data_IF_603169668406
#
_entry.id   IF_603169668406
#
_cell.length_a   1.000
_cell.length_b   1.000
_cell.length_c   1.000
_cell.angle_alpha   90.00
_cell.angle_beta   90.00
_cell.angle_gamma   90.00
#
_symmetry.space_group_name_H-M   'P 1'
#
loop_
_entity.id
_entity.type
_entity.pdbx_description
1 polymer ?
#
# COMPACT_ATOMS: atom_id res chain seq x y z
N UNK A 1 0.97 -8.66 -5.05
CA UNK A 1 0.13 -7.54 -4.94
C UNK A 1 0.16 -7.40 -3.54
N UNK A 2 0.23 -6.16 -3.30
CA UNK A 2 0.16 -5.84 -1.66
C UNK A 2 -0.99 -5.95 -1.23
N UNK A 3 -1.08 -6.85 -0.19
CA UNK A 3 -2.43 -6.72 0.89
C UNK A 3 -2.46 -5.15 1.54
N UNK A 4 -3.83 -5.31 2.23
CA UNK A 4 -4.15 -3.56 2.93
C UNK A 4 -2.97 -3.55 3.74
N UNK A 5 -2.53 -4.75 4.65
CA UNK A 5 -1.56 -4.30 5.96
C UNK A 5 -0.31 -4.27 5.01
N UNK A 6 0.55 -5.14 4.23
CA UNK A 6 1.78 -4.95 3.59
C UNK A 6 1.43 -3.54 3.09
N UNK A 7 0.75 -3.01 2.23
CA UNK A 7 0.42 -1.57 1.45
C UNK A 7 1.09 -0.69 2.57
N UNK A 8 -0.23 -0.48 3.77
CA UNK A 8 0.23 0.26 4.95
C UNK A 8 1.92 0.22 5.61
N UNK A 9 2.27 -1.16 5.84
CA UNK A 9 3.27 -0.95 6.03
C UNK A 9 4.95 -0.96 5.70
N UNK A 10 4.78 -0.46 4.09
CA UNK A 10 5.56 -0.40 2.81
C UNK A 10 5.39 0.97 3.19
N UNK A 11 4.12 1.66 3.00
CA UNK A 11 4.20 3.36 3.01
C UNK A 11 4.87 3.73 4.40
N UNK A 12 5.02 3.25 5.58
CA UNK A 12 5.78 4.07 6.31
C UNK A 12 7.25 3.14 6.07
N UNK A 13 7.84 2.07 5.61
CA UNK A 13 8.77 1.92 5.41
C UNK A 13 9.58 2.64 4.53
N UNK A 14 8.79 3.11 3.32
CA UNK A 14 8.90 4.53 2.02
C UNK A 14 9.34 5.54 2.77
N UNK A 15 8.32 5.98 3.83
CA UNK A 15 8.34 7.53 4.27
C UNK A 15 9.58 7.38 4.75
N UNK A 16 10.11 6.30 6.16
CA UNK A 16 11.39 6.11 6.56
C UNK A 16 13.11 6.32 5.52
N UNK A 17 12.51 5.82 4.41
CA UNK A 17 13.81 5.54 3.74
C UNK A 17 13.88 6.66 2.27
N UNK A 18 12.92 7.62 2.38
CA UNK A 18 12.96 8.62 1.58
C UNK A 18 14.41 9.37 1.54
N UNK A 19 14.67 9.60 0.42
CA UNK A 19 16.03 9.86 -0.09
C UNK A 19 17.10 8.78 -0.15
N UNK A 20 17.52 8.42 0.56
CA UNK A 20 18.93 7.45 0.51
C UNK A 20 18.76 6.05 0.36
N UNK A 21 17.53 5.41 0.16
CA UNK A 21 16.66 4.00 -0.08
C UNK A 21 17.30 3.32 0.99
N UNK A 22 17.33 3.54 2.04
CA UNK A 22 17.50 2.84 3.35
C UNK A 22 17.57 3.77 4.67
N UNK A 23 17.11 3.12 5.73
CA UNK A 23 16.39 4.02 6.75
C UNK A 23 16.77 2.91 8.25
N UNK A 24 17.56 2.80 9.06
CA UNK A 24 17.71 2.31 10.26
C UNK A 24 16.59 3.07 11.33
N UNK A 25 16.25 2.20 12.17
CA UNK A 25 15.18 2.54 13.27
C UNK A 25 15.25 1.56 14.07
N UNK A 26 14.76 1.68 14.90
CA UNK A 26 13.87 0.61 16.29
C UNK A 26 13.42 0.04 16.40
N UNK A 27 13.32 -1.39 16.14
CA UNK A 27 11.79 -1.96 16.34
C UNK A 27 10.32 -1.31 17.68
N UNK A 28 10.89 -1.11 18.77
CA UNK A 28 10.30 0.13 19.15
C UNK A 28 9.07 1.23 18.53
N UNK A 29 10.43 2.22 17.94
CA UNK A 29 9.50 3.19 17.37
C UNK A 29 9.21 3.33 16.40
N UNK A 30 9.69 1.78 15.50
CA UNK A 30 8.89 1.44 14.03
C UNK A 30 7.31 1.20 14.17
N UNK A 31 6.96 0.51 15.43
CA UNK A 31 5.68 -0.17 16.00
C UNK A 31 5.00 0.93 16.50
N UNK A 32 5.69 2.46 16.90
CA UNK A 32 5.31 3.43 17.59
C UNK A 32 4.23 4.43 16.14
N UNK A 33 4.95 3.65 14.78
CA UNK A 33 4.00 4.80 13.80
C UNK A 33 2.85 4.07 13.64
N UNK A 34 2.77 3.06 14.07
CA UNK A 34 1.02 2.29 13.96
C UNK A 34 0.40 2.81 14.94
N UNK A 35 -0.94 3.18 14.95
CA UNK A 35 -1.76 3.09 15.85
C UNK A 35 -2.44 2.20 16.30
N UNK A 36 -2.48 2.34 17.82
CA UNK A 36 -2.53 0.46 18.90
C UNK A 36 -3.99 -0.29 18.02
N UNK A 37 -4.81 0.04 17.50
CA UNK A 37 -5.64 -0.68 16.89
C UNK A 37 -5.09 -1.39 15.69
N UNK A 38 -4.17 -0.91 14.72
CA UNK A 38 -3.47 -1.84 13.76
C UNK A 38 -1.95 -2.03 14.29
N UNK A 39 -1.51 -2.18 15.60
CA UNK A 39 -0.23 -3.02 15.66
C UNK A 39 -0.75 -4.15 15.53
N UNK A 40 0.58 -4.93 14.72
CA UNK A 40 0.43 -6.60 14.62
C UNK A 40 1.42 -7.43 15.78
N UNK A 41 1.56 -7.90 15.51
CA UNK A 41 2.82 -9.33 16.31
C UNK A 41 4.06 -9.21 15.89
N UNK A 42 5.16 -9.33 16.59
CA UNK A 42 6.70 -9.50 15.87
C UNK A 42 6.31 -10.39 14.50
N UNK A 43 6.07 -11.14 15.30
CA UNK A 43 6.00 -12.81 13.79
C UNK A 43 5.27 -12.24 12.62
N UNK A 44 4.03 -11.04 12.67
CA UNK A 44 3.05 -10.79 11.60
C UNK A 44 3.87 -9.98 11.11
N UNK A 45 4.75 -9.28 11.53
CA UNK A 45 5.75 -7.86 10.81
C UNK A 45 6.79 -8.58 10.04
N UNK A 46 7.46 -9.64 10.86
CA UNK A 46 8.88 -10.49 10.35
C UNK A 46 7.90 -11.09 8.96
N UNK A 47 6.73 -11.47 8.75
CA UNK A 47 6.36 -11.95 7.31
C UNK A 47 5.89 -10.97 6.70
N UNK A 48 5.53 -10.12 7.12
CA UNK A 48 5.02 -8.94 6.34
C UNK A 48 6.55 -8.51 5.49
N UNK A 49 7.58 -8.42 6.18
CA UNK A 49 8.56 -8.21 6.04
C UNK A 49 9.56 -9.19 4.73
N UNK A 50 9.37 -10.12 5.02
CA UNK A 50 9.58 -11.74 3.97
C UNK A 50 8.59 -11.51 2.89
N UNK A 51 7.55 -11.05 2.90
CA UNK A 51 6.75 -11.08 1.57
C UNK A 51 7.01 -9.44 0.86
N UNK A 52 7.68 -8.58 1.61
CA UNK A 52 7.85 -7.19 0.94
C UNK A 52 9.58 -7.07 0.28
N UNK A 53 10.33 -8.54 0.38
CA UNK A 53 11.52 -9.05 0.37
C UNK A 53 11.31 -9.75 -0.97
N UNK A 54 10.31 -10.94 -1.07
CA UNK A 54 10.21 -11.80 -2.13
C UNK A 54 9.79 -11.06 -2.91
N UNK A 55 8.61 -10.14 -2.97
CA UNK A 55 7.98 -9.36 -3.94
C UNK A 55 8.80 -8.39 -4.83
N UNK A 56 9.95 -8.02 -3.64
CA UNK A 56 11.13 -6.86 -4.60
C UNK A 56 11.07 -5.35 -4.26
N UNK A 57 10.31 -5.36 -3.18
CA UNK A 57 9.51 -3.77 -2.51
C UNK A 57 10.49 -3.69 -1.44
N UNK A 58 11.00 -4.08 -0.51
CA UNK A 58 11.81 -4.07 0.46
C UNK A 58 12.65 -4.62 1.36
N UNK A 59 13.64 -4.90 1.47
CA UNK A 59 14.59 -5.78 2.67
C UNK A 59 14.70 -5.02 3.72
N UNK A 60 14.46 -5.92 5.04
CA UNK A 60 14.21 -5.85 6.38
C UNK A 60 15.92 -6.45 6.75
N UNK A 61 16.98 -5.96 7.50
CA UNK A 61 17.71 -6.47 7.91
C UNK A 61 17.70 -6.42 9.77
N UNK A 62 17.56 -7.17 10.51
CA UNK A 62 17.83 -7.02 11.70
C UNK A 62 19.25 -6.77 12.64
N UNK A 63 19.47 -6.19 13.50
CA UNK A 63 20.73 -6.19 14.18
C UNK A 63 20.09 -6.34 15.72
N UNK A 64 21.10 -6.54 16.54
CA UNK A 64 20.84 -6.20 17.82
C UNK A 64 21.76 -5.17 18.20
N UNK A 65 21.83 -4.08 18.74
CA UNK A 65 23.11 -3.10 19.16
C UNK A 65 22.67 -2.33 20.49
N UNK A 66 23.70 -2.85 21.37
CA UNK A 66 23.42 -2.59 22.79
C UNK A 66 22.00 -3.03 23.42
N UNK A 67 21.55 -4.15 23.20
CA UNK A 67 20.37 -4.43 23.93
C UNK A 67 18.65 -4.16 23.23
N UNK A 68 19.26 -3.30 22.26
CA UNK A 68 17.65 -3.10 21.80
C UNK A 68 17.66 -3.81 20.00
N UNK A 69 16.31 -3.68 19.63
CA UNK A 69 16.62 -4.22 18.17
C UNK A 69 16.23 -3.15 16.59
N UNK A 70 16.99 -3.53 16.34
CA UNK A 70 17.00 -2.67 15.01
C UNK A 70 16.40 -2.76 13.59
N UNK A 71 16.04 -2.31 12.88
CA UNK A 71 15.43 -3.02 11.63
C UNK A 71 16.20 -1.83 10.78
N UNK A 72 17.39 -2.16 9.87
CA UNK A 72 17.64 -1.68 8.95
C UNK A 72 16.77 -1.93 7.68
N UNK A 73 16.13 -0.99 6.82
CA UNK A 73 15.23 -1.14 5.88
C UNK A 73 15.92 -0.76 4.82
N UNK A 74 15.80 -1.24 3.69
CA UNK A 74 16.74 -1.24 2.25
C UNK A 74 15.19 -0.91 0.95
N UNK A 75 15.01 -0.22 0.65
CA UNK A 75 14.14 -0.42 -0.65
C UNK A 75 15.16 -1.04 -1.80
N UNK A 76 14.13 -1.60 -2.43
CA UNK A 76 14.50 -2.42 -3.89
C UNK A 76 13.34 -1.85 -5.09
N UNK A 77 13.68 -2.66 -6.20
CA UNK A 77 13.58 -1.78 -7.33
C UNK A 77 12.11 -1.36 -7.74
N UNK A 78 11.19 -2.35 -7.03
CA UNK A 78 9.62 -2.14 -6.81
C UNK A 78 9.40 -1.06 -5.75
N UNK A 79 9.99 -1.20 -4.91
CA UNK A 79 9.86 -0.20 -3.50
C UNK A 79 10.05 1.52 -4.03
N UNK A 80 11.04 1.77 -5.22
CA UNK A 80 10.79 3.02 -5.01
C UNK A 80 9.70 2.88 -6.40
N UNK A 81 9.31 2.70 -7.03
CA UNK A 81 8.24 2.63 -7.83
C UNK A 81 7.13 2.73 -7.11
N UNK A 82 6.79 2.09 -6.01
CA UNK A 82 5.74 2.03 -4.88
C UNK A 82 4.57 3.28 -4.74
N UNK A 83 5.49 5.04 -4.45
CA UNK A 83 4.20 5.73 -4.74
C UNK A 83 3.55 6.30 -6.14
N UNK A 84 4.83 6.37 -6.99
CA UNK A 84 3.97 5.90 -8.66
C UNK A 84 3.02 5.10 -8.51
N UNK A 85 2.83 3.86 -8.76
CA UNK A 85 1.89 2.20 -8.66
C UNK A 85 0.63 2.89 -7.94
N UNK A 86 1.08 3.32 -6.43
CA UNK A 86 -0.05 3.52 -5.32
C UNK A 86 -1.04 4.43 -6.06
N UNK A 87 -0.57 6.02 -6.76
CA UNK A 87 -1.01 6.88 -7.64
C UNK A 87 -2.35 5.92 -8.50
N UNK A 88 -1.18 5.57 -9.36
CA UNK A 88 -1.75 5.15 -10.73
C UNK A 88 -2.97 4.15 -10.48
N UNK A 89 -2.86 3.20 -9.48
CA UNK A 89 -4.08 2.25 -8.54
C UNK A 89 -5.46 3.19 -8.62
N UNK A 90 -4.85 4.51 -7.48
CA UNK A 90 -5.84 5.28 -7.20
C UNK A 90 -7.10 5.65 -8.77
N UNK A 91 -6.14 6.63 -9.53
CA UNK A 91 -6.74 7.21 -10.81
C UNK A 91 -7.77 6.10 -11.77
N UNK A 92 -7.27 4.31 -11.62
CA UNK A 92 -7.72 3.70 -12.30
C UNK A 92 -8.83 3.51 -11.42
N UNK A 93 -8.86 3.08 -10.24
CA UNK A 93 -10.47 3.15 -9.60
C UNK A 93 -11.27 3.91 -10.26
N UNK A 94 -10.45 5.44 -9.80
CA UNK A 94 -11.75 6.43 -10.37
C UNK A 94 -12.58 6.54 -11.71
N UNK A 95 -11.67 6.23 -12.88
CA UNK A 95 -11.96 6.00 -13.91
C UNK A 95 -12.73 4.92 -14.43
N UNK A 96 -12.55 3.47 -13.51
CA UNK A 96 -13.50 2.64 -13.46
C UNK A 96 -15.19 3.05 -13.23
N UNK A 97 -14.84 3.64 -11.68
CA UNK A 97 -16.51 4.05 -11.42
C UNK A 97 -17.00 5.19 -12.07
N UNK A 98 -15.93 6.08 -12.73
CA UNK A 98 -16.84 7.28 -13.75
C UNK A 98 -17.39 6.68 -14.99
N UNK A 99 -16.65 5.47 -15.20
CA UNK A 99 -17.30 5.09 -16.86
C UNK A 99 -18.71 3.73 -16.51
N UNK A 100 -18.89 3.37 -15.58
CA UNK A 100 -19.65 2.65 -14.62
C UNK A 100 -20.75 3.58 -15.06
N UNK A 101 -21.06 4.30 -14.10
CA UNK A 101 -22.19 5.64 -13.83
C UNK A 101 -22.50 5.95 -15.33
N UNK A 102 -21.33 6.51 -15.81
CA UNK A 102 -22.33 6.99 -17.26
C UNK A 102 -22.78 5.86 -18.25
N UNK A 103 -22.16 4.72 -18.06
CA UNK A 103 -23.08 3.63 -18.58
C UNK A 103 -24.24 3.17 -18.38
N UNK A 104 -24.88 3.78 -16.72
CA UNK A 104 -25.62 3.30 -16.17
C UNK A 104 -26.77 4.98 -16.63
N UNK A 105 -26.16 6.07 -16.92
CA UNK A 105 -26.98 7.17 -16.93
C UNK A 105 -27.42 6.57 -18.55
N UNK A 106 -26.81 6.44 -19.35
CA UNK A 106 -26.79 5.83 -20.70
C UNK A 106 -28.16 5.26 -21.06
N UNK A 107 -27.80 4.00 -20.32
CA UNK A 107 -28.73 2.77 -20.08
C UNK A 107 -30.42 3.28 -20.20
N UNK A 108 -30.02 3.76 -19.09
CA UNK A 108 -31.50 4.72 -18.34
C UNK A 108 -31.93 5.29 -19.39
N UNK A 109 -31.39 6.58 -20.02
CA UNK A 109 -31.80 7.39 -21.16
C UNK A 109 -32.42 7.15 -22.02
N UNK A 110 -31.75 5.55 -22.40
CA UNK A 110 -32.48 4.92 -23.72
C UNK A 110 -33.54 4.34 -23.31
N UNK A 111 -34.02 3.49 -21.94
CA UNK A 111 -34.81 2.74 -21.24
C UNK A 111 -36.19 4.06 -20.85
N UNK A 112 -35.79 5.28 -20.59
CA UNK A 112 -36.57 6.33 -20.81
C UNK A 112 -37.29 6.91 -21.66
N UNK A 113 -36.37 6.73 -22.85
CA UNK A 113 -37.06 7.42 -23.97
C UNK A 113 -37.73 6.06 -24.91
N UNK A 114 -37.83 5.00 -24.78
CA UNK A 114 -38.21 3.81 -25.52
C UNK A 114 -39.85 3.56 -24.76
N UNK A 115 -39.41 3.83 -23.27
CA UNK A 115 -40.52 3.91 -22.45
C UNK A 115 -41.83 5.24 -22.46
N UNK A 116 -41.25 6.18 -23.78
CA UNK A 116 -42.29 7.39 -24.10
C UNK A 116 -42.60 7.07 -25.42
N UNK A 117 -41.61 6.74 -26.04
CA UNK A 117 -42.30 5.79 -27.38
C UNK A 117 -43.21 5.01 -27.89
N UNK A 118 -43.00 3.66 -26.34
CA UNK A 118 -43.72 2.38 -26.90
C UNK A 118 -45.01 2.62 -25.59
N UNK A 119 -45.54 3.57 -25.26
CA UNK A 119 -46.32 4.48 -24.61
C UNK A 119 -47.64 4.89 -25.05
#
# INVERSE_FOLDING_TARGET
MLSRREEKVMEHIYALCKGDGKSLISAADFLRLFPEKERLTEEKYEKIFEDLKEDDYAEALFSHRKGEKMYLFTLRAKGFCFPREKENKRRDKTLLVFRSVVSAIVAFLVGFILRRLFH
#
